data_IF_050972858602
#
_entry.id   IF_050972858602
#
_cell.length_a   1.000
_cell.length_b   1.000
_cell.length_c   1.000
_cell.angle_alpha   90.00
_cell.angle_beta   90.00
_cell.angle_gamma   90.00
#
_symmetry.space_group_name_H-M   'P 1'
#
loop_
_entity.id
_entity.type
_entity.pdbx_description
1 polymer ?
#
# COMPACT_ATOMS: atom_id res chain seq x y z
N UNK A 1 -14.52 24.17 -35.22
CA UNK A 1 -15.26 22.80 -34.76
C UNK A 1 -15.50 22.86 -33.03
N UNK A 2 -16.29 23.00 -32.52
CA UNK A 2 -16.73 23.17 -31.09
C UNK A 2 -16.80 21.46 -30.62
N UNK A 3 -16.15 21.19 -29.36
CA UNK A 3 -15.83 20.16 -29.04
C UNK A 3 -17.20 19.46 -28.23
N UNK A 4 -18.31 20.00 -27.93
CA UNK A 4 -19.72 19.96 -27.90
C UNK A 4 -20.39 19.19 -28.25
N UNK A 5 -20.01 19.56 -29.53
CA UNK A 5 -20.45 19.25 -30.86
C UNK A 5 -20.23 17.76 -31.49
N UNK A 6 -19.29 17.03 -30.80
CA UNK A 6 -18.67 15.75 -31.17
C UNK A 6 -19.38 14.57 -30.34
N UNK A 7 -20.02 13.40 -31.29
CA UNK A 7 -20.04 12.45 -30.87
C UNK A 7 -19.58 11.72 -29.75
N UNK A 8 -20.14 11.36 -28.19
CA UNK A 8 -19.76 10.79 -27.18
C UNK A 8 -18.53 11.78 -26.70
N UNK A 9 -18.88 13.06 -26.78
CA UNK A 9 -18.52 13.86 -25.66
C UNK A 9 -19.19 14.37 -24.80
N UNK A 10 -19.22 14.04 -23.39
CA UNK A 10 -20.07 14.61 -22.00
C UNK A 10 -19.13 15.67 -21.53
N UNK A 11 -19.55 17.08 -21.42
CA UNK A 11 -18.89 17.80 -20.44
C UNK A 11 -19.82 17.01 -18.82
N UNK A 12 -18.62 17.08 -18.01
CA UNK A 12 -18.66 16.95 -16.36
C UNK A 12 -17.88 18.05 -15.59
N UNK A 13 -18.95 18.22 -14.69
CA UNK A 13 -18.34 19.05 -13.41
C UNK A 13 -17.07 18.28 -12.87
N UNK A 14 -16.54 18.91 -11.88
CA UNK A 14 -15.31 18.09 -10.98
C UNK A 14 -16.45 17.24 -9.72
N UNK A 15 -17.55 18.02 -9.25
CA UNK A 15 -18.11 16.77 -8.48
C UNK A 15 -18.99 15.46 -9.13
N UNK A 16 -19.03 15.81 -10.80
CA UNK A 16 -19.78 14.71 -11.54
C UNK A 16 -18.67 13.55 -11.74
N UNK A 17 -17.09 14.08 -12.01
CA UNK A 17 -16.19 13.21 -11.68
C UNK A 17 -15.91 12.45 -10.40
N UNK A 18 -16.06 12.97 -9.28
CA UNK A 18 -15.55 12.68 -8.04
C UNK A 18 -17.10 11.21 -7.89
N UNK A 19 -18.07 11.46 -8.40
CA UNK A 19 -18.94 10.15 -8.51
C UNK A 19 -18.68 9.34 -9.67
N UNK A 20 -18.27 9.39 -10.74
CA UNK A 20 -17.99 8.57 -12.10
C UNK A 20 -16.67 7.88 -11.67
N UNK A 21 -15.80 8.22 -10.82
CA UNK A 21 -14.49 7.89 -10.69
C UNK A 21 -14.86 7.33 -8.83
N UNK A 22 -15.48 7.66 -8.05
CA UNK A 22 -15.70 7.51 -6.84
C UNK A 22 -15.24 5.87 -6.53
N UNK A 23 -13.96 6.18 -5.83
CA UNK A 23 -13.33 4.64 -5.12
C UNK A 23 -14.13 3.79 -4.22
N UNK A 24 -14.79 2.80 -4.93
CA UNK A 24 -15.61 1.73 -4.37
C UNK A 24 -15.20 0.72 -3.02
N UNK A 25 -13.72 0.66 -3.32
CA UNK A 25 -12.81 0.22 -2.02
C UNK A 25 -12.95 0.45 -1.11
N UNK A 26 -13.26 1.92 -1.03
CA UNK A 26 -13.79 2.57 0.91
C UNK A 26 -15.03 2.39 0.99
N UNK A 27 -15.96 1.71 -0.18
CA UNK A 27 -17.45 2.01 1.03
C UNK A 27 -17.12 0.42 1.25
N UNK A 28 -16.30 -0.75 0.65
CA UNK A 28 -16.29 -1.85 0.59
C UNK A 28 -16.00 -2.63 1.81
N UNK A 29 -16.61 -3.88 2.51
CA UNK A 29 -15.75 -4.43 3.61
C UNK A 29 -15.05 -5.87 3.04
N UNK A 30 -14.14 -5.98 4.03
CA UNK A 30 -13.24 -7.72 3.10
C UNK A 30 -13.20 -8.88 4.46
N UNK A 31 -13.59 -9.86 3.78
CA UNK A 31 -13.66 -11.02 4.64
C UNK A 31 -11.63 -11.46 4.63
N UNK A 32 -12.07 -12.49 5.81
CA UNK A 32 -10.93 -12.59 5.82
C UNK A 32 -10.52 -13.57 4.37
N UNK A 33 -11.22 -14.79 3.43
CA UNK A 33 -11.26 -15.21 2.55
C UNK A 33 -10.31 -14.05 1.17
N UNK A 34 -10.73 -12.92 0.93
CA UNK A 34 -10.70 -11.75 0.33
C UNK A 34 -9.06 -11.33 0.79
N UNK A 35 -8.79 -11.10 1.99
CA UNK A 35 -7.44 -10.97 2.64
C UNK A 35 -6.21 -12.03 2.26
N UNK A 36 -6.82 -12.99 2.73
CA UNK A 36 -5.75 -14.40 2.19
C UNK A 36 -5.33 -14.36 0.47
N UNK A 37 -6.56 -13.96 -0.38
CA UNK A 37 -6.00 -13.51 -1.74
C UNK A 37 -4.71 -12.23 -1.88
N UNK A 38 -5.36 -10.75 -1.31
CA UNK A 38 -4.36 -9.67 -1.12
C UNK A 38 -3.27 -10.42 -0.82
N UNK A 39 -3.11 -11.11 0.14
CA UNK A 39 -1.68 -11.78 0.80
C UNK A 39 -1.17 -12.73 -0.11
N UNK A 40 -1.34 -13.53 -0.93
CA UNK A 40 -1.15 -13.81 -2.24
C UNK A 40 -0.40 -12.94 -3.17
N UNK A 41 -1.27 -12.21 -3.59
CA UNK A 41 -0.80 -10.99 -4.51
C UNK A 41 0.42 -10.45 -4.10
N UNK A 42 0.48 -9.76 -2.82
CA UNK A 42 1.55 -8.98 -2.40
C UNK A 42 3.19 -9.67 -2.12
N UNK A 43 2.82 -10.79 -1.90
CA UNK A 43 4.24 -11.82 -1.85
C UNK A 43 4.58 -12.23 -3.56
N UNK A 44 4.16 -11.94 -4.37
CA UNK A 44 4.99 -11.94 -5.68
C UNK A 44 4.95 -10.19 -5.95
N UNK A 45 3.96 -9.35 -5.87
CA UNK A 45 4.43 -7.67 -6.62
C UNK A 45 3.62 -7.19 -5.36
N UNK A 46 4.35 -6.16 -4.88
CA UNK A 46 3.34 -5.02 -4.25
C UNK A 46 3.48 -4.20 -5.10
N UNK A 47 1.99 -4.02 -5.85
CA UNK A 47 1.64 -2.96 -6.98
C UNK A 47 0.18 -3.02 -6.44
N UNK A 48 -0.69 -2.50 -7.30
CA UNK A 48 -2.18 -2.24 -7.97
C UNK A 48 -3.01 -3.47 -8.15
N UNK A 49 -3.82 -3.89 -7.26
CA UNK A 49 -4.90 -4.75 -7.69
C UNK A 49 -6.24 -4.09 -8.24
N UNK A 50 -6.43 -5.03 -9.48
CA UNK A 50 -7.84 -5.27 -10.01
C UNK A 50 -9.03 -6.69 -10.18
N UNK A 51 -9.93 -5.84 -9.39
CA UNK A 51 -10.80 -6.63 -9.08
C UNK A 51 -12.09 -6.35 -10.04
N UNK A 52 -13.11 -7.09 -9.38
CA UNK A 52 -14.30 -7.00 -10.32
C UNK A 52 -15.19 -5.42 -9.63
N UNK A 53 -15.11 -4.12 -10.36
CA UNK A 53 -15.48 -3.23 -10.31
C UNK A 53 -14.65 -2.06 -9.36
N UNK A 54 -13.56 -2.38 -8.91
CA UNK A 54 -12.80 -1.55 -7.65
C UNK A 54 -11.34 -2.28 -8.18
N UNK A 55 -10.30 -0.79 -7.35
CA UNK A 55 -9.09 -1.49 -7.21
C UNK A 55 -8.53 -1.03 -6.23
N UNK A 56 -7.54 -1.65 -5.90
CA UNK A 56 -6.54 -1.60 -4.34
C UNK A 56 -4.84 -0.81 -4.90
N UNK A 57 -4.84 -0.05 -4.18
CA UNK A 57 -3.48 0.54 -4.10
C UNK A 57 -2.82 -0.44 -3.10
N UNK A 58 -1.52 -0.42 -3.06
CA UNK A 58 -0.75 -0.97 -2.17
C UNK A 58 -0.78 -0.63 -0.59
N UNK A 59 -0.96 0.71 -0.72
CA UNK A 59 -1.26 1.48 0.48
C UNK A 59 -2.64 0.46 1.28
N UNK A 60 -3.45 0.37 0.35
CA UNK A 60 -4.65 -0.10 0.57
C UNK A 60 -4.82 -1.42 1.65
N UNK A 61 -3.95 -2.45 0.49
CA UNK A 61 -3.58 -3.57 0.93
C UNK A 61 -2.89 -3.92 2.46
N UNK A 62 -1.87 -2.74 2.20
CA UNK A 62 -1.15 -2.57 3.18
C UNK A 62 -1.73 -2.51 4.97
N UNK A 63 -2.97 -1.44 4.42
CA UNK A 63 -4.05 -1.18 5.66
C UNK A 63 -4.79 -2.22 5.88
N UNK A 64 -5.34 -3.05 5.27
CA UNK A 64 -6.19 -4.09 5.17
C UNK A 64 -5.74 -5.15 5.67
N UNK A 65 -4.14 -5.46 5.62
CA UNK A 65 -3.54 -6.99 6.08
C UNK A 65 -3.22 -6.76 7.64
N UNK A 66 -2.47 -5.20 8.01
CA UNK A 66 -2.36 -4.68 8.93
C UNK A 66 -3.03 -4.82 9.73
N UNK A 67 -4.37 -3.92 9.21
CA UNK A 67 -5.63 -3.96 10.70
C UNK A 67 -6.38 -4.82 10.91
N UNK A 68 -6.35 -6.17 9.91
CA UNK A 68 -6.88 -7.27 10.51
C UNK A 68 -6.01 -7.91 11.00
N UNK A 69 -4.28 -8.23 11.03
CA UNK A 69 -3.96 -9.02 11.67
C UNK A 69 -3.86 -8.19 13.34
N UNK A 70 -3.63 -7.22 12.94
CA UNK A 70 -3.89 -6.43 14.83
C UNK A 70 -4.80 -7.06 15.58
N UNK A 71 -6.29 -6.66 15.04
CA UNK A 71 -7.41 -7.38 15.30
C UNK A 71 -7.52 -8.72 16.10
N UNK A 72 -7.01 -9.48 14.75
CA UNK A 72 -6.99 -11.06 14.98
C UNK A 72 -5.95 -11.39 16.25
N UNK A 73 -4.52 -10.89 16.20
CA UNK A 73 -3.94 -10.35 17.70
C UNK A 73 -4.09 -10.28 18.92
N UNK A 74 -5.27 -9.54 18.96
CA UNK A 74 -5.77 -8.24 19.96
C UNK A 74 -7.37 -9.83 20.73
N UNK A 75 -7.74 -10.45 19.79
CA UNK A 75 -8.96 -10.84 19.95
C UNK A 75 -8.85 -12.54 19.77
N UNK A 76 -7.87 -13.43 19.27
CA UNK A 76 -8.00 -14.50 19.00
C UNK A 76 -8.53 -14.75 17.63
N UNK A 77 -9.01 -13.99 16.94
CA UNK A 77 -10.16 -14.36 16.62
C UNK A 77 -10.69 -13.49 15.18
N UNK A 78 -10.41 -13.70 14.12
CA UNK A 78 -10.97 -13.08 12.77
C UNK A 78 -12.00 -12.30 12.75
N UNK A 79 -11.80 -11.06 12.81
CA UNK A 79 -13.09 -9.99 12.09
C UNK A 79 -13.65 -10.52 11.16
N UNK A 80 -14.98 -10.37 11.33
CA UNK A 80 -16.09 -10.66 9.99
C UNK A 80 -15.87 -10.20 9.06
N UNK A 81 -15.44 -9.14 8.83
CA UNK A 81 -14.86 -7.77 7.68
C UNK A 81 -13.52 -7.01 8.13
N UNK A 82 -12.53 -6.35 7.07
CA UNK A 82 -12.42 -5.26 7.29
C UNK A 82 -12.60 -3.90 6.44
N UNK A 83 -12.43 -2.96 6.85
CA UNK A 83 -12.52 -2.13 5.82
C UNK A 83 -11.16 -1.22 5.59
N UNK A 84 -10.83 -0.34 3.87
CA UNK A 84 -9.73 0.13 3.81
C UNK A 84 -10.00 1.52 4.38
N UNK A 85 -8.83 1.62 5.12
CA UNK A 85 -8.07 2.92 5.54
C UNK A 85 -7.49 3.83 4.57
N UNK A 86 -7.90 4.81 3.67
CA UNK A 86 -6.95 5.65 3.37
C UNK A 86 -5.33 6.33 4.13
N UNK A 87 -4.59 5.93 3.19
CA UNK A 87 -3.45 5.90 3.67
C UNK A 87 -2.61 6.46 2.99
N UNK A 88 -1.24 7.78 2.88
CA UNK A 88 -0.51 8.04 1.71
C UNK A 88 0.55 6.81 2.06
N UNK A 89 1.09 7.16 0.74
CA UNK A 89 2.91 6.38 0.88
C UNK A 89 3.51 6.92 1.66
N UNK A 90 4.92 6.40 2.31
CA UNK A 90 6.08 6.37 2.87
C UNK A 90 5.82 7.95 2.84
N UNK A 91 6.90 8.69 3.92
CA UNK A 91 7.10 10.30 3.48
C UNK A 91 8.87 9.79 3.24
N UNK A 92 9.59 9.03 3.29
CA UNK A 92 10.99 8.99 3.57
C UNK A 92 11.42 7.39 2.94
N UNK A 93 12.28 7.35 1.99
CA UNK A 93 13.36 6.35 1.44
C UNK A 93 13.58 5.64 2.82
N UNK A 94 13.27 4.40 2.57
CA UNK A 94 14.15 3.56 4.18
C UNK A 94 15.31 3.11 4.15
N UNK A 95 15.49 3.40 5.12
CA UNK A 95 17.34 3.31 5.58
C UNK A 95 17.44 2.56 6.55
N UNK A 96 17.92 1.39 6.46
CA UNK A 96 18.34 1.20 7.76
C UNK A 96 19.24 1.35 8.74
N UNK A 97 18.48 1.45 10.39
CA UNK A 97 18.77 2.34 11.06
C UNK A 97 20.05 1.57 12.02
N UNK A 98 20.50 0.50 11.29
CA UNK A 98 21.45 -0.47 12.26
C UNK A 98 22.05 -1.35 11.43
N UNK A 99 23.62 -1.41 11.57
CA UNK A 99 24.66 -1.75 10.49
C UNK A 99 24.86 -3.26 10.94
N UNK A 100 23.79 -3.90 11.75
CA UNK A 100 23.56 -5.50 12.12
C UNK A 100 23.28 -6.51 10.86
N UNK A 101 23.51 -7.73 11.23
CA UNK A 101 23.46 -8.49 10.09
C UNK A 101 21.88 -8.92 10.31
N UNK A 102 20.83 -8.74 9.55
CA UNK A 102 19.25 -8.77 9.44
C UNK A 102 19.31 -10.08 9.96
N UNK A 103 18.43 -10.32 10.88
CA UNK A 103 17.85 -11.41 11.61
C UNK A 103 16.95 -12.10 10.06
N UNK A 104 17.38 -13.72 10.03
CA UNK A 104 16.01 -14.21 9.11
C UNK A 104 14.56 -14.53 9.15
N UNK A 105 14.35 -14.56 10.75
CA UNK A 105 13.49 -14.87 11.41
C UNK A 105 12.75 -13.62 12.62
N UNK A 106 11.77 -13.86 13.40
CA UNK A 106 11.41 -13.07 14.29
C UNK A 106 10.34 -14.21 15.03
N UNK A 107 10.78 -13.99 16.81
CA UNK A 107 9.65 -14.30 17.29
C UNK A 107 8.47 -13.69 17.24
N UNK A 108 7.55 -14.72 16.97
CA UNK A 108 6.13 -14.46 17.21
C UNK A 108 5.75 -13.25 17.63
N UNK A 109 6.14 -13.46 19.31
CA UNK A 109 5.95 -12.11 20.11
C UNK A 109 6.20 -10.43 19.92
N UNK A 110 7.62 -10.72 19.00
CA UNK A 110 8.18 -9.72 18.41
C UNK A 110 7.49 -9.13 17.58
N UNK A 111 7.07 -9.80 16.53
CA UNK A 111 6.29 -9.52 15.49
C UNK A 111 5.06 -9.18 15.41
N UNK A 112 4.21 -9.94 16.42
CA UNK A 112 3.14 -8.93 16.58
C UNK A 112 2.84 -8.13 17.55
N UNK A 113 3.62 -7.49 17.76
CA UNK A 113 4.16 -6.12 18.53
C UNK A 113 4.24 -5.29 17.59
N UNK A 114 5.01 -5.51 16.78
CA UNK A 114 5.19 -4.49 15.62
C UNK A 114 4.18 -4.21 14.66
N UNK A 115 3.03 -5.49 14.77
CA UNK A 115 1.85 -5.37 14.18
C UNK A 115 1.20 -4.32 14.46
N UNK A 116 0.61 -4.42 15.94
CA UNK A 116 -0.20 -3.24 17.02
C UNK A 116 0.67 -2.18 16.59
N UNK A 117 1.91 -1.75 16.92
CA UNK A 117 2.81 -0.85 16.98
C UNK A 117 2.16 -0.37 15.35
N UNK A 118 2.38 -0.52 13.96
CA UNK A 118 1.95 -0.65 12.67
C UNK A 118 0.59 -0.08 12.39
N UNK A 119 -0.66 -0.60 13.03
CA UNK A 119 -1.87 -0.46 13.24
C UNK A 119 -1.71 0.90 13.40
N UNK A 120 -1.53 1.12 14.91
CA UNK A 120 -1.59 2.46 15.45
C UNK A 120 -0.85 3.70 14.80
N UNK A 121 -0.06 3.09 14.50
CA UNK A 121 1.10 4.35 13.42
C UNK A 121 -0.26 4.38 12.06
N UNK A 122 -0.29 3.64 11.58
CA UNK A 122 -1.34 3.91 10.19
C UNK A 122 -2.36 4.88 10.50
N UNK A 123 -2.96 4.38 11.56
CA UNK A 123 -4.57 5.35 12.34
C UNK A 123 -4.16 6.54 12.99
N UNK A 124 -3.11 6.62 13.20
CA UNK A 124 -2.24 8.13 13.81
C UNK A 124 -2.04 9.05 12.69
N UNK A 125 -1.00 8.49 11.93
CA UNK A 125 0.21 9.70 10.99
C UNK A 125 -1.10 9.50 9.50
N UNK A 126 -1.77 8.87 9.41
CA UNK A 126 -2.45 8.14 7.73
C UNK A 126 -1.87 7.85 6.92
N UNK A 127 -0.95 7.40 6.84
CA UNK A 127 0.31 6.82 5.94
C UNK A 127 0.85 5.20 6.54
N UNK A 128 1.70 5.08 5.56
CA UNK A 128 2.22 4.14 5.87
C UNK A 128 3.36 4.64 6.08
N UNK A 129 4.10 3.70 7.00
CA UNK A 129 5.48 4.07 7.43
C UNK A 129 6.54 3.75 6.48
N UNK A 130 7.47 4.92 7.35
CA UNK A 130 8.97 4.84 6.51
C UNK A 130 9.62 3.43 7.02
N UNK A 131 9.35 3.22 7.92
CA UNK A 131 10.32 1.97 8.95
C UNK A 131 9.52 1.30 9.60
N UNK A 132 9.31 -0.02 9.87
CA UNK A 132 8.41 -0.81 11.02
C UNK A 132 10.00 -1.53 11.24
N UNK A 133 9.60 -1.26 12.77
CA UNK A 133 10.75 -1.77 13.69
C UNK A 133 9.99 -3.06 14.39
N UNK A 134 10.66 -4.09 14.62
CA UNK A 134 10.46 -5.45 15.33
C UNK A 134 11.65 -5.36 16.35
N UNK A 135 11.45 -5.10 17.52
CA UNK A 135 12.50 -5.36 18.48
C UNK A 135 13.71 -4.33 18.19
N UNK A 136 14.79 -4.67 17.77
CA UNK A 136 15.91 -3.27 17.79
C UNK A 136 16.04 -3.80 16.46
N UNK A 137 15.54 -4.41 15.44
CA UNK A 137 15.61 -4.17 14.30
C UNK A 137 14.14 -3.99 13.38
N UNK A 138 14.57 -3.32 12.14
CA UNK A 138 13.91 -2.63 11.30
C UNK A 138 13.27 -3.20 9.57
N UNK A 139 12.26 -3.27 9.11
CA UNK A 139 11.92 -3.42 7.84
C UNK A 139 11.65 -2.38 7.06
N UNK A 140 12.14 -2.75 5.88
CA UNK A 140 11.35 -1.40 4.89
C UNK A 140 9.42 -2.32 4.71
N UNK A 141 8.76 -0.82 4.56
CA UNK A 141 7.03 -1.01 4.41
C UNK A 141 6.90 -2.67 3.54
N UNK A 142 7.96 -2.28 2.49
CA UNK A 142 7.74 -3.47 1.57
C UNK A 142 7.81 -5.32 2.35
N UNK A 143 9.21 -5.28 2.64
CA UNK A 143 9.71 -6.33 3.55
C UNK A 143 8.70 -6.63 4.74
N UNK A 144 7.71 -5.80 5.16
CA UNK A 144 7.09 -6.00 6.55
C UNK A 144 5.84 -6.50 5.68
N UNK A 145 5.48 -5.63 4.70
CA UNK A 145 4.01 -6.42 3.55
C UNK A 145 4.23 -8.08 3.40
N UNK A 146 5.18 -8.44 2.85
CA UNK A 146 5.80 -9.51 2.14
C UNK A 146 5.68 -10.61 3.88
N UNK A 147 6.30 -10.41 4.62
CA UNK A 147 6.44 -11.08 5.83
C UNK A 147 4.95 -11.44 6.62
N UNK A 148 4.14 -10.30 6.54
CA UNK A 148 2.81 -10.05 7.77
C UNK A 148 1.63 -10.91 6.39
N UNK A 149 2.10 -10.67 4.87
CA UNK A 149 1.23 -11.46 4.11
C UNK A 149 1.34 -13.17 4.12
N UNK A 150 2.76 -13.56 4.55
CA UNK A 150 3.02 -14.75 4.51
C UNK A 150 2.73 -15.49 6.05
N UNK A 151 2.59 -14.85 6.60
CA UNK A 151 2.57 -14.96 8.58
C UNK A 151 0.59 -15.18 8.10
N UNK A 152 -0.08 -14.29 7.80
CA UNK A 152 -1.43 -14.11 7.10
C UNK A 152 -1.68 -15.58 7.07
N UNK A 153 -1.06 -16.26 5.94
CA UNK A 153 -1.58 -17.13 5.22
C UNK A 153 -1.42 -18.54 6.53
N UNK A 154 -0.40 -18.62 6.85
CA UNK A 154 -0.13 -19.45 8.11
C UNK A 154 -1.25 -19.17 9.05
N UNK A 155 -1.87 -18.62 9.81
CA UNK A 155 -2.43 -18.51 10.76
C UNK A 155 -3.86 -18.81 10.20
N UNK A 156 -4.15 -17.80 9.11
CA UNK A 156 -5.42 -18.28 8.70
C UNK A 156 -5.39 -19.73 8.02
N UNK A 157 -4.69 -20.67 8.18
CA UNK A 157 -4.51 -22.11 7.62
C UNK A 157 -4.58 -22.85 9.27
N UNK A 158 -4.92 -21.69 9.67
CA UNK A 158 -5.01 -22.44 11.23
C UNK A 158 -3.29 -23.07 12.18
N UNK A 159 -2.28 -22.54 11.15
CA UNK A 159 -0.73 -22.53 11.48
C UNK A 159 -0.21 -21.46 12.79
N UNK A 160 -0.37 -21.80 13.63
CA UNK A 160 0.05 -20.79 14.84
C UNK A 160 1.77 -20.93 14.60
N UNK A 161 2.29 -19.90 13.89
CA UNK A 161 4.18 -19.52 14.13
C UNK A 161 4.79 -19.60 15.68
N UNK A 162 5.67 -20.35 16.20
CA UNK A 162 6.77 -19.86 17.12
C UNK A 162 7.67 -19.21 16.51
N UNK A 163 7.93 -18.62 15.34
CA UNK A 163 9.34 -18.36 14.62
C UNK A 163 7.91 -17.55 13.53
N UNK A 164 8.35 -16.20 12.81
CA UNK A 164 7.94 -15.46 11.85
C UNK A 164 9.11 -15.45 10.64
N UNK A 165 9.33 -16.13 9.36
CA UNK A 165 10.44 -16.21 8.71
C UNK A 165 10.55 -14.14 7.62
N UNK A 166 11.11 -13.66 8.14
CA UNK A 166 12.11 -12.82 7.01
C UNK A 166 11.43 -12.48 5.38
N UNK A 167 10.78 -12.12 4.55
CA UNK A 167 9.95 -11.71 3.69
C UNK A 167 10.99 -11.05 3.10
N UNK A 168 11.76 -11.16 1.78
CA UNK A 168 12.04 -9.78 0.80
C UNK A 168 10.47 -9.27 0.02
N UNK A 169 10.17 -7.97 -0.21
CA UNK A 169 9.10 -7.39 -0.83
C UNK A 169 9.87 -6.95 -2.06
N UNK A 170 8.64 -7.29 -3.30
CA UNK A 170 9.13 -7.17 -4.15
C UNK A 170 8.35 -5.66 -4.83
N UNK A 171 8.60 -4.33 -4.13
CA UNK A 171 7.85 -3.55 -5.01
C UNK A 171 7.77 -2.89 -6.24
N UNK A 172 6.68 -2.91 -6.46
CA UNK A 172 6.63 -2.78 -8.30
C UNK A 172 5.95 -1.79 -8.55
N UNK A 173 5.21 -0.80 -7.74
CA UNK A 173 4.57 0.05 -8.03
C UNK A 173 4.77 1.69 -8.61
N UNK A 174 6.36 1.60 -7.93
CA UNK A 174 7.40 2.54 -7.94
C UNK A 174 7.55 2.75 -10.20
N UNK A 175 7.29 1.72 -10.43
CA UNK A 175 7.23 1.52 -12.27
C UNK A 175 6.55 2.02 -12.50
N UNK A 176 5.63 3.00 -12.17
CA UNK A 176 4.65 3.84 -12.98
C UNK A 176 4.95 5.30 -12.93
N UNK A 177 5.94 5.45 -11.80
CA UNK A 177 6.85 6.85 -12.15
C UNK A 177 7.89 7.45 -12.94
N UNK A 178 7.85 8.02 -13.63
CA UNK A 178 8.76 8.27 -14.90
C UNK A 178 10.25 8.57 -13.61
N UNK A 179 11.90 8.73 -14.12
CA UNK A 179 13.20 9.40 -14.00
C UNK A 179 12.81 10.64 -14.38
N UNK A 180 13.49 10.94 -13.02
CA UNK A 180 13.76 12.73 -13.31
C UNK A 180 14.48 12.99 -15.02
N UNK A 181 13.75 13.50 -15.54
CA UNK A 181 14.55 14.25 -16.97
C UNK A 181 13.82 15.56 -17.51
N UNK A 182 15.00 16.90 -17.89
CA UNK A 182 14.24 17.79 -18.14
C UNK A 182 12.70 17.67 -19.31
N UNK A 183 12.81 16.48 -20.22
CA UNK A 183 11.61 16.46 -20.98
C UNK A 183 9.95 16.30 -19.93
N UNK A 184 10.25 15.87 -18.65
CA UNK A 184 8.73 15.64 -17.71
C UNK A 184 8.51 17.17 -17.28
N UNK A 185 9.18 17.95 -17.53
CA UNK A 185 9.60 19.51 -17.08
C UNK A 185 9.16 20.48 -18.16
N UNK A 186 9.00 20.03 -19.47
CA UNK A 186 8.45 20.84 -20.51
C UNK A 186 7.41 21.33 -20.56
N UNK A 187 7.22 22.37 -20.15
CA UNK A 187 6.15 23.77 -19.65
C UNK A 187 6.57 24.51 -19.10
N UNK A 188 6.43 25.70 -19.99
CA UNK A 188 6.76 27.57 -20.07
C UNK A 188 6.65 27.79 -18.60
N UNK A 189 6.39 27.24 -17.62
CA UNK A 189 6.96 27.72 -16.27
C UNK A 189 8.02 27.41 -15.86
N UNK A 190 8.41 26.39 -16.43
CA UNK A 190 9.91 25.90 -15.96
C UNK A 190 11.37 26.52 -16.54
N UNK A 191 12.20 26.61 -16.25
CA UNK A 191 13.63 26.94 -16.80
C UNK A 191 14.22 25.99 -18.03
N UNK A 192 14.71 26.40 -18.65
CA UNK A 192 15.53 25.17 -19.67
C UNK A 192 16.38 24.31 -19.13
N UNK A 193 16.19 22.92 -18.89
CA UNK A 193 17.30 21.87 -18.20
C UNK A 193 16.48 21.97 -17.04
N UNK A 194 15.37 22.02 -16.54
CA UNK A 194 15.11 21.78 -15.03
C UNK A 194 14.95 20.89 -14.56
N UNK A 195 15.40 20.15 -13.16
CA UNK A 195 15.66 18.75 -13.22
C UNK A 195 14.84 18.94 -11.53
N UNK A 196 13.47 18.11 -11.18
CA UNK A 196 13.41 18.09 -9.57
C UNK A 196 13.40 16.35 -9.17
N UNK A 197 14.60 15.77 -8.96
CA UNK A 197 14.68 14.39 -8.03
C UNK A 197 14.30 14.16 -6.84
N UNK A 198 13.87 14.66 -5.96
CA UNK A 198 13.63 14.87 -5.21
C UNK A 198 11.82 15.02 -5.15
N UNK A 199 11.24 15.62 -6.08
CA UNK A 199 9.78 15.55 -6.29
C UNK A 199 9.50 14.15 -6.99
N UNK A 200 10.96 13.32 -8.06
CA UNK A 200 10.49 11.96 -7.93
C UNK A 200 10.52 11.28 -7.84
N UNK A 201 11.34 11.49 -6.43
CA UNK A 201 11.55 10.45 -4.86
C UNK A 201 10.62 10.27 -4.35
N UNK A 202 9.77 11.41 -3.95
CA UNK A 202 8.35 11.60 -2.95
C UNK A 202 7.01 10.90 -4.39
N UNK A 203 7.24 11.37 -5.68
CA UNK A 203 6.04 10.60 -5.91
C UNK A 203 6.61 9.10 -6.29
N UNK A 204 7.79 8.40 -6.26
CA UNK A 204 8.12 7.23 -5.61
C UNK A 204 7.36 6.44 -4.46
N UNK A 205 7.50 7.42 -3.46
CA UNK A 205 7.18 6.51 -2.16
C UNK A 205 5.17 6.91 -2.08
N UNK A 206 4.98 7.84 -2.93
CA UNK A 206 3.64 8.16 -3.13
C UNK A 206 3.04 7.30 -4.13
N UNK A 207 3.34 6.77 -4.94
CA UNK A 207 3.17 5.11 -5.87
C UNK A 207 2.63 4.29 -5.02
N UNK A 208 2.63 3.74 -3.50
CA UNK A 208 1.88 2.81 -2.61
C UNK A 208 0.46 3.51 -3.09
N UNK A 209 -0.02 4.36 -2.90
CA UNK A 209 -1.77 5.09 -3.20
C UNK A 209 -1.68 4.67 -4.78
N UNK A 210 -0.68 4.61 -5.84
CA UNK A 210 -1.69 4.89 -6.79
C UNK A 210 -1.99 3.61 -7.44
N UNK A 211 -3.31 3.37 -7.66
CA UNK A 211 -4.31 2.82 -8.40
C UNK A 211 -5.45 3.35 -9.84
N UNK A 212 -5.64 2.01 -10.31
CA UNK A 212 -6.37 3.07 -11.88
C UNK A 212 -7.77 3.34 -11.43
N UNK A 213 -7.91 4.65 -11.57
CA UNK A 213 -9.80 4.60 -11.39
C UNK A 213 -10.56 4.34 -12.44
N UNK A 214 -11.89 3.75 -11.61
CA UNK A 214 -12.47 2.39 -12.33
C UNK A 214 -13.63 3.46 -13.07
N UNK A 215 -14.02 3.66 -14.38
CA UNK A 215 -15.04 4.57 -14.93
C UNK A 215 -16.76 3.61 -14.15
N UNK A 216 -17.14 4.13 -13.92
CA UNK A 216 -18.64 3.78 -13.02
C UNK A 216 -19.81 4.51 -14.30
N UNK A 217 -20.69 3.32 -15.18
CA UNK A 217 -21.96 4.29 -15.99
C UNK A 217 -22.92 4.63 -14.84
#
# INVERSE_FOLDING_TARGET
RFIKAQPGIRFVTATELMTIYADKAMTRSFRQEDLVGFARSVQKDITFQRLDGYTLSAADVFGLLTDAMAAFIERNEWLPATRVRALDGPARTYAPSTGGTRSSSFRWSAFAQAVRDTSDYCRTSHRVPDEVWIGVESMSPADYLATLAGTFEDLASGKTPSDVSRREGHYTADRYVADDSPALWSWPIFPEGFHAPRIMELARLQAWTLKPAVFQR
#
